data_IF_948335028745
#
_entry.id   IF_948335028745
#
_cell.length_a   1.000
_cell.length_b   1.000
_cell.length_c   1.000
_cell.angle_alpha   90.00
_cell.angle_beta   90.00
_cell.angle_gamma   90.00
#
_symmetry.space_group_name_H-M   'P 1'
#
loop_
_entity.id
_entity.type
_entity.pdbx_description
1 polymer ?
#
# COMPACT_ATOMS: atom_id res chain seq x y z
N UNK A 1 -14.29 18.21 -23.95
CA UNK A 1 -15.08 17.34 -22.86
C UNK A 1 -13.93 15.65 -22.91
N UNK A 2 -13.77 15.46 -24.14
CA UNK A 2 -13.01 14.33 -24.57
C UNK A 2 -11.58 13.49 -23.06
N UNK A 3 -11.01 15.37 -22.87
CA UNK A 3 -9.65 14.62 -21.94
C UNK A 3 -10.42 13.94 -20.27
N UNK A 4 -11.50 15.07 -20.07
CA UNK A 4 -12.24 14.82 -18.49
C UNK A 4 -12.98 13.48 -18.28
N UNK A 5 -12.92 13.20 -19.48
CA UNK A 5 -14.20 11.71 -19.45
C UNK A 5 -12.68 10.44 -19.17
N UNK A 6 -12.05 10.60 -20.02
CA UNK A 6 -10.68 9.61 -20.12
C UNK A 6 -10.00 10.09 -18.66
N UNK A 7 -10.22 11.38 -18.01
CA UNK A 7 -9.75 11.04 -16.68
C UNK A 7 -10.47 9.86 -15.90
N UNK A 8 -11.90 10.32 -15.82
CA UNK A 8 -12.65 9.91 -15.04
C UNK A 8 -12.64 7.91 -14.98
N UNK A 9 -12.17 7.76 -16.81
CA UNK A 9 -12.42 6.10 -16.66
C UNK A 9 -10.84 6.01 -16.23
N UNK A 10 -9.99 6.32 -16.18
CA UNK A 10 -8.88 5.93 -15.91
C UNK A 10 -8.94 5.76 -14.41
N UNK A 11 -9.45 7.15 -13.15
CA UNK A 11 -9.62 6.98 -11.99
C UNK A 11 -10.50 5.70 -11.58
N UNK A 12 -11.69 5.78 -12.00
CA UNK A 12 -12.70 4.62 -11.71
C UNK A 12 -12.16 3.52 -11.99
N UNK A 13 -11.57 3.02 -13.10
CA UNK A 13 -10.50 2.04 -13.10
C UNK A 13 -9.34 1.63 -11.94
N UNK A 14 -8.91 2.64 -11.66
CA UNK A 14 -7.86 2.85 -10.50
C UNK A 14 -8.20 2.80 -9.46
N UNK A 15 -9.52 3.18 -9.05
CA UNK A 15 -10.30 2.42 -7.84
C UNK A 15 -10.77 1.87 -7.34
N UNK A 16 -11.13 1.22 -8.51
CA UNK A 16 -11.53 -0.35 -8.85
C UNK A 16 -10.47 -1.33 -8.46
N UNK A 17 -9.15 -0.96 -9.27
CA UNK A 17 -8.39 -2.50 -9.04
C UNK A 17 -7.63 -1.98 -8.02
N UNK A 18 -7.18 -1.03 -7.39
CA UNK A 18 -6.15 -0.84 -6.54
C UNK A 18 -6.90 -0.12 -5.20
N UNK A 19 -7.72 0.50 -5.21
CA UNK A 19 -8.65 1.02 -3.58
C UNK A 19 -9.78 0.57 -3.77
N UNK A 20 -10.43 -0.62 -3.97
CA UNK A 20 -11.16 -1.53 -3.71
C UNK A 20 -10.35 -2.07 -2.36
N UNK A 21 -11.94 -2.41 -1.16
CA UNK A 21 -11.79 -2.74 -0.07
C UNK A 21 -12.32 -3.92 0.05
N UNK A 22 -11.49 -5.07 0.59
CA UNK A 22 -11.75 -6.54 0.35
C UNK A 22 -11.78 -6.80 2.27
N UNK A 23 -12.30 -7.90 2.70
CA UNK A 23 -12.25 -8.48 3.96
C UNK A 23 -10.68 -8.33 4.47
N UNK A 24 -9.82 -8.65 3.93
CA UNK A 24 -8.02 -8.76 4.02
C UNK A 24 -7.27 -7.17 4.01
N UNK A 25 -8.19 -6.25 3.81
CA UNK A 25 -7.85 -4.86 3.70
C UNK A 25 -7.57 -4.47 5.60
N UNK A 26 -6.68 -3.55 5.96
CA UNK A 26 -6.65 -3.27 7.21
C UNK A 26 -6.04 -1.68 7.12
N UNK A 27 -5.77 -1.19 6.31
CA UNK A 27 -5.33 0.22 5.53
C UNK A 27 -6.38 1.29 5.13
N UNK A 28 -6.55 2.70 5.21
CA UNK A 28 -7.23 3.28 4.92
C UNK A 28 -6.87 3.56 3.47
N UNK A 29 -7.95 4.32 2.66
CA UNK A 29 -7.77 4.57 0.97
C UNK A 29 -6.53 5.81 1.00
N UNK A 30 -6.59 6.81 1.81
CA UNK A 30 -5.53 8.12 1.47
C UNK A 30 -3.83 6.86 2.20
N UNK A 31 -4.13 5.90 3.17
CA UNK A 31 -2.51 5.47 3.50
C UNK A 31 -2.06 4.52 2.10
N UNK A 32 -3.37 3.83 1.10
CA UNK A 32 -2.94 2.88 0.25
C UNK A 32 -2.31 3.63 -0.54
N UNK A 33 -2.85 4.90 -1.39
CA UNK A 33 -2.54 6.63 -2.00
C UNK A 33 -0.61 6.86 -1.89
N UNK A 34 -1.09 6.94 -0.46
CA UNK A 34 0.48 7.67 0.15
C UNK A 34 1.17 6.47 -0.61
N UNK A 35 1.08 5.33 0.31
CA UNK A 35 2.36 3.97 0.01
C UNK A 35 2.39 3.89 -1.64
N UNK A 36 0.88 3.96 -2.39
CA UNK A 36 1.47 3.86 -4.06
C UNK A 36 2.44 4.83 -4.71
N UNK A 37 1.94 5.99 -4.00
CA UNK A 37 2.88 7.26 -4.71
C UNK A 37 4.07 7.16 -4.06
N UNK A 38 4.63 6.93 -3.22
CA UNK A 38 5.89 7.27 -2.14
C UNK A 38 6.52 6.11 -2.67
N UNK A 39 5.70 4.95 -2.82
CA UNK A 39 6.61 3.60 -2.97
C UNK A 39 6.75 3.70 -4.51
N UNK A 40 6.12 4.26 -5.62
CA UNK A 40 6.24 4.38 -6.80
C UNK A 40 7.66 5.44 -7.20
N UNK A 41 7.87 6.70 -6.58
CA UNK A 41 9.27 7.50 -6.04
C UNK A 41 10.21 6.81 -6.20
N UNK A 42 10.21 6.25 -5.27
CA UNK A 42 11.19 5.47 -4.36
C UNK A 42 11.83 4.29 -4.88
N UNK A 43 10.72 3.59 -5.67
CA UNK A 43 11.65 2.95 -6.68
C UNK A 43 11.80 3.26 -7.91
N UNK A 44 11.42 4.13 -8.49
CA UNK A 44 11.68 5.01 -9.84
C UNK A 44 13.32 5.50 -9.25
N UNK A 45 13.53 5.92 -8.30
CA UNK A 45 14.48 6.92 -7.56
C UNK A 45 15.82 5.46 -7.57
N UNK A 46 15.29 4.55 -7.23
CA UNK A 46 16.40 2.98 -7.07
C UNK A 46 16.69 3.22 -8.93
N UNK A 47 15.36 2.91 -9.60
CA UNK A 47 15.92 2.26 -10.91
C UNK A 47 16.83 3.10 -11.70
N UNK A 48 16.72 4.25 -11.12
CA UNK A 48 17.40 5.94 -12.34
C UNK A 48 18.89 5.38 -11.42
N UNK A 49 19.02 5.00 -9.91
CA UNK A 49 20.48 4.66 -9.93
C UNK A 49 21.29 3.60 -9.46
N UNK A 50 20.35 2.64 -9.86
CA UNK A 50 21.00 1.19 -10.23
C UNK A 50 22.41 1.13 -10.69
N UNK A 51 22.68 1.95 -11.67
CA UNK A 51 24.50 1.68 -12.32
C UNK A 51 25.18 2.59 -11.57
N UNK A 52 24.51 3.85 -10.84
CA UNK A 52 25.04 4.63 -9.96
C UNK A 52 26.21 4.62 -8.37
N UNK A 53 24.70 3.48 -7.51
CA UNK A 53 25.21 3.15 -6.84
C UNK A 53 24.74 2.13 -6.73
N UNK A 54 24.44 0.85 -6.98
CA UNK A 54 24.05 -0.53 -6.90
C UNK A 54 23.24 -1.12 -5.28
N UNK A 55 24.41 -0.93 -4.79
CA UNK A 55 23.99 -1.49 -3.64
C UNK A 55 22.53 -0.71 -2.25
N UNK A 56 22.83 0.86 -2.70
CA UNK A 56 21.58 1.63 -2.25
C UNK A 56 20.17 2.12 -3.35
N UNK A 57 20.20 1.87 -4.67
CA UNK A 57 19.15 1.41 -5.31
C UNK A 57 18.77 -0.22 -5.03
N UNK A 58 19.35 -1.03 -4.69
CA UNK A 58 18.39 -2.26 -4.36
C UNK A 58 18.02 -2.13 -3.08
N UNK A 59 18.18 -1.36 -2.24
CA UNK A 59 17.80 -1.31 -0.92
C UNK A 59 16.04 -0.03 -1.31
N UNK A 60 16.42 0.67 -2.02
CA UNK A 60 15.31 1.62 -2.46
C UNK A 60 14.53 0.86 -3.35
N UNK A 61 14.90 -0.27 -4.35
CA UNK A 61 13.80 -0.73 -5.10
C UNK A 61 13.05 -1.69 -3.90
N UNK A 62 13.83 -2.40 -3.03
CA UNK A 62 13.04 -3.17 -2.11
C UNK A 62 12.37 -2.19 -0.97
N UNK A 63 12.58 -1.56 -0.75
CA UNK A 63 11.06 -0.26 0.18
C UNK A 63 10.10 0.57 -0.60
N UNK A 64 10.67 0.76 -2.02
CA UNK A 64 9.70 0.88 -2.95
C UNK A 64 8.64 -0.39 -3.48
N UNK A 65 9.02 -1.19 -3.59
CA UNK A 65 8.56 -2.42 -3.71
C UNK A 65 7.59 -2.85 -2.82
N UNK A 66 7.67 -2.92 -1.61
CA UNK A 66 6.98 -3.00 0.00
C UNK A 66 6.06 -1.96 -0.19
N UNK A 67 6.49 -0.82 0.03
CA UNK A 67 4.85 0.16 -0.33
C UNK A 67 3.68 0.23 -1.29
N UNK A 68 4.50 -0.33 -2.30
CA UNK A 68 3.47 -0.27 -3.68
C UNK A 68 3.20 -2.13 -3.14
N UNK A 69 3.57 -2.92 -2.70
CA UNK A 69 2.33 -4.25 -2.53
C UNK A 69 1.72 -3.55 -1.43
N UNK A 70 2.13 -3.33 0.03
CA UNK A 70 1.23 -2.68 1.07
C UNK A 70 -0.16 -1.40 0.64
N UNK A 71 0.35 -0.51 -0.58
CA UNK A 71 -0.45 0.62 -1.42
C UNK A 71 -1.94 -0.68 -2.06
N UNK A 72 -1.47 -1.37 -3.17
CA UNK A 72 -2.09 -2.40 -3.58
C UNK A 72 -2.52 -3.00 -2.96
N UNK A 73 -2.14 -3.94 -2.37
CA UNK A 73 -3.13 -5.09 -1.43
C UNK A 73 -4.24 -4.40 -0.28
N UNK A 74 -3.54 -3.45 0.35
CA UNK A 74 -4.55 -2.75 1.27
C UNK A 74 -3.88 -3.52 2.87
N UNK A 75 -3.27 -4.08 2.89
CA UNK A 75 -2.26 -4.87 4.30
C UNK A 75 -1.32 -4.50 4.62
N UNK A 76 -1.21 -4.21 6.09
CA UNK A 76 -0.02 -3.71 6.64
C UNK A 76 0.02 -4.66 7.80
N UNK A 77 0.88 -5.48 8.35
CA UNK A 77 1.29 -6.64 9.13
C UNK A 77 1.69 -5.36 10.21
N UNK A 78 2.11 -4.20 10.09
CA UNK A 78 2.44 -3.39 11.22
C UNK A 78 1.05 -2.50 11.94
N UNK A 79 -0.22 -2.33 11.27
CA UNK A 79 -1.04 -1.76 11.45
C UNK A 79 -1.99 -3.13 12.14
N UNK A 80 -1.98 -4.22 11.75
CA UNK A 80 -2.53 -5.26 12.33
C UNK A 80 -1.90 -5.83 13.74
N UNK A 81 -0.68 -5.86 13.66
CA UNK A 81 0.01 -5.88 15.21
C UNK A 81 -0.50 -4.48 16.09
N UNK A 82 -0.51 -3.35 15.40
CA UNK A 82 -0.76 -1.94 16.45
C UNK A 82 -2.16 -2.38 16.95
N UNK A 83 -3.38 -2.52 15.94
CA UNK A 83 -4.20 -3.04 16.26
C UNK A 83 -5.20 -3.91 17.05
N UNK A 84 -4.30 -5.45 17.01
CA UNK A 84 -4.47 -6.52 17.80
C UNK A 84 -3.73 -6.07 19.18
N UNK A 85 -3.10 -4.74 19.40
CA UNK A 85 -2.28 -4.50 20.34
C UNK A 85 -3.28 -3.81 21.54
N UNK A 86 -4.22 -3.15 20.61
CA UNK A 86 -5.15 -1.97 21.60
C UNK A 86 -6.36 -2.89 22.12
N UNK A 87 -6.97 -3.94 21.43
CA UNK A 87 -7.78 -4.96 21.81
C UNK A 87 -7.85 -5.78 22.99
N UNK A 88 -6.38 -5.58 23.25
CA UNK A 88 -6.11 -6.82 24.56
C UNK A 88 -6.88 -8.32 24.37
N UNK A 89 -6.29 -8.98 25.31
CA UNK A 89 -6.55 -10.59 25.12
C UNK A 89 -8.51 -10.89 24.68
N UNK A 90 -8.22 -11.91 23.78
CA UNK A 90 -9.69 -11.96 23.31
C UNK A 90 -10.89 -12.44 24.59
N UNK A 91 -12.10 -11.93 24.90
CA UNK A 91 -12.59 -12.76 26.02
C UNK A 91 -12.37 -13.91 25.76
N UNK A 92 -12.23 -14.84 26.88
CA UNK A 92 -12.58 -16.35 26.86
C UNK A 92 -13.83 -16.76 27.51
N UNK A 93 -14.74 -17.06 26.46
CA UNK A 93 -16.07 -17.41 26.93
C UNK A 93 -16.19 -19.13 27.31
N UNK A 94 -16.28 -18.95 28.78
CA UNK A 94 -16.63 -20.19 29.97
C UNK A 94 -18.02 -20.43 28.98
N UNK A 95 -18.39 -21.62 28.64
CA UNK A 95 -19.14 -22.33 28.82
C UNK A 95 -19.37 -22.79 30.22
N UNK A 96 -20.49 -22.73 31.31
CA UNK A 96 -20.71 -23.34 32.10
C UNK A 96 -21.91 -24.28 31.81
#
# INVERSE_FOLDING_TARGET
MMIIEKIMEIKDTFEETFLKEDIYTNIGKTERILSIVGGTYIAFKGIRNILSSPIMASGELVVGYKLLQRGISGYSKITEKLENEIEGPEPILIIK
#
